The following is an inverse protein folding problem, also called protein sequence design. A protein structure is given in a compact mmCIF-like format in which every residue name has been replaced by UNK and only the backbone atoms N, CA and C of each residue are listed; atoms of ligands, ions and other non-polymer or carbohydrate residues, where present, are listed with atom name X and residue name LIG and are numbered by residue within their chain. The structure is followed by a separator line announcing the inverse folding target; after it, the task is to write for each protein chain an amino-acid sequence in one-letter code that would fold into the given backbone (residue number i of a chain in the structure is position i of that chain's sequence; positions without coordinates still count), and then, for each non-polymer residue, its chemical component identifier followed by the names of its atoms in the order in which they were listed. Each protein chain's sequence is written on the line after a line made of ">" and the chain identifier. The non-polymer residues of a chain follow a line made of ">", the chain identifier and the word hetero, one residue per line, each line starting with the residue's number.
data_IF_242690988619
#
_entry.id   IF_242690988619
#
_cell.length_a   1.000
_cell.length_b   1.000
_cell.length_c   1.000
_cell.angle_alpha   90.00
_cell.angle_beta   90.00
_cell.angle_gamma   90.00
#
_symmetry.space_group_name_H-M   'P 1'
#
loop_
_entity.id
_entity.type
_entity.pdbx_description
1 polymer ?
#
# COMPACT_ATOMS: atom_id res chain seq x y z
N UNK A 1 8.50 -6.68 8.67
CA UNK A 1 9.50 -7.69 9.06
C UNK A 1 10.42 -8.02 8.21
N UNK A 2 10.04 -8.82 7.57
CA UNK A 2 10.79 -9.12 6.22
C UNK A 2 10.96 -8.58 5.27
N UNK A 3 9.97 -8.20 4.83
CA UNK A 3 10.13 -7.48 3.38
C UNK A 3 10.39 -6.12 3.58
N UNK A 4 10.52 -5.27 4.56
CA UNK A 4 11.46 -4.15 5.05
C UNK A 4 13.08 -4.18 5.00
N UNK A 5 13.51 -5.61 5.56
CA UNK A 5 14.96 -5.66 5.69
C UNK A 5 15.11 -5.92 4.05
N UNK A 6 14.03 -6.37 3.32
CA UNK A 6 14.86 -6.99 2.02
C UNK A 6 14.47 -5.33 1.01
N UNK A 7 13.80 -4.77 1.72
CA UNK A 7 13.46 -3.02 1.18
C UNK A 7 14.96 -2.07 0.95
N UNK A 8 15.24 -2.37 2.30
CA UNK A 8 16.33 -1.21 2.87
C UNK A 8 17.81 -2.13 2.39
N UNK A 9 17.70 -3.41 1.77
CA UNK A 9 18.87 -4.35 1.21
C UNK A 9 18.52 -4.02 -0.03
N UNK A 10 17.69 -3.20 -0.72
CA UNK A 10 17.63 -3.03 -2.36
C UNK A 10 17.03 -3.99 -2.92
N UNK A 11 16.57 -5.04 -2.36
CA UNK A 11 16.08 -6.31 -3.30
C UNK A 11 14.31 -6.06 -3.38
N UNK A 12 14.18 -4.68 -3.97
CA UNK A 12 12.85 -4.61 -3.92
C UNK A 12 11.52 -5.20 -4.75
N UNK A 13 12.00 -6.28 -5.64
CA UNK A 13 11.41 -7.29 -6.42
C UNK A 13 11.12 -8.39 -4.96
N UNK A 14 11.95 -8.47 -4.12
CA UNK A 14 11.86 -9.78 -3.58
C UNK A 14 10.74 -9.27 -2.30
N UNK A 15 11.02 -8.29 -1.89
CA UNK A 15 9.97 -7.13 -1.15
C UNK A 15 8.50 -7.67 -1.50
N UNK A 16 8.41 -6.86 -2.74
CA UNK A 16 7.11 -6.81 -3.36
C UNK A 16 6.52 -8.18 -3.40
N UNK A 17 7.32 -9.70 -3.97
CA UNK A 17 6.89 -10.63 -3.74
C UNK A 17 6.07 -11.08 -2.72
N UNK A 18 6.76 -10.99 -1.38
CA UNK A 18 6.79 -11.51 -0.03
C UNK A 18 5.60 -10.87 0.44
N UNK A 19 4.88 -9.27 -0.20
CA UNK A 19 3.90 -8.39 0.14
C UNK A 19 3.09 -8.72 -0.41
N UNK A 20 2.79 -9.14 -1.18
CA UNK A 20 1.75 -9.99 -2.62
C UNK A 20 1.39 -11.35 -2.38
N UNK A 21 2.29 -11.93 -2.06
CA UNK A 21 1.62 -13.26 -1.53
C UNK A 21 0.71 -13.54 -0.18
N UNK A 22 1.32 -12.29 0.72
CA UNK A 22 0.45 -12.26 2.00
C UNK A 22 -0.63 -11.69 1.50
N UNK A 23 -1.40 -10.81 0.54
CA UNK A 23 -2.27 -10.01 -0.02
C UNK A 23 -4.14 -11.22 0.47
N UNK A 24 -3.55 -12.00 -0.26
CA UNK A 24 -5.05 -13.13 0.11
C UNK A 24 -5.17 -13.42 1.44
N UNK A 25 -4.22 -13.42 1.99
CA UNK A 25 -4.23 -14.48 3.61
C UNK A 25 -4.53 -12.89 4.42
N UNK A 26 -3.84 -11.82 4.18
CA UNK A 26 -3.72 -10.72 5.41
C UNK A 26 -5.06 -9.54 4.49
N UNK A 27 -6.17 -9.43 5.06
CA UNK A 27 -6.79 -8.20 4.33
C UNK A 27 -6.37 -7.10 5.57
N UNK A 28 -5.00 -6.98 5.42
CA UNK A 28 -4.62 -5.48 6.37
C UNK A 28 -4.29 -4.21 5.75
N UNK A 29 -4.64 -3.11 5.58
CA UNK A 29 -4.80 -2.16 4.91
C UNK A 29 -2.97 -2.05 4.80
N UNK A 30 -2.25 -2.27 6.18
CA UNK A 30 -0.66 -1.72 6.21
C UNK A 30 -0.51 -2.78 5.30
N UNK A 31 -0.72 -3.80 4.26
CA UNK A 31 -0.01 -4.58 3.74
C UNK A 31 0.09 -4.21 1.99
N UNK A 32 -1.61 -3.70 1.93
CA UNK A 32 -1.71 -3.04 0.49
C UNK A 32 -1.16 -1.65 0.21
N UNK A 33 -1.06 -0.92 1.46
CA UNK A 33 0.11 0.64 1.29
C UNK A 33 1.19 0.22 1.03
N UNK A 34 1.68 -0.65 2.09
CA UNK A 34 2.97 -1.34 1.69
C UNK A 34 3.39 -1.63 0.48
N UNK A 35 2.92 -2.55 0.02
CA UNK A 35 2.71 -3.14 -1.53
C UNK A 35 2.41 -2.22 -2.60
N UNK A 36 2.12 -1.09 -2.59
CA UNK A 36 1.41 0.10 -3.30
C UNK A 36 2.95 0.92 -3.49
N UNK A 37 3.39 1.20 -2.14
CA UNK A 37 4.59 1.79 -1.77
C UNK A 37 6.16 1.45 -2.56
N UNK A 38 5.78 -0.05 -2.67
CA UNK A 38 6.84 -0.66 -3.01
C UNK A 38 6.81 -0.69 -4.63
N UNK A 39 5.44 -0.71 -5.32
CA UNK A 39 5.67 -1.25 -6.73
C UNK A 39 5.82 0.43 -7.28
N UNK A 40 5.84 1.52 -6.59
CA UNK A 40 6.23 3.07 -6.82
C UNK A 40 7.67 2.81 -7.07
N UNK A 41 8.26 2.74 -6.18
CA UNK A 41 9.55 2.19 -5.66
C UNK A 41 10.45 1.95 -6.86
N UNK A 42 9.96 0.63 -7.36
CA UNK A 42 9.92 -0.09 -8.21
C UNK A 42 9.72 0.41 -9.88
N UNK A 43 9.36 1.54 -10.17
CA UNK A 43 9.29 2.39 -11.46
C UNK A 43 7.74 1.89 -11.44
N UNK A 44 6.80 1.18 -10.83
CA UNK A 44 5.43 -0.05 -11.66
C UNK A 44 4.22 1.33 -10.70
N UNK A 45 4.14 2.82 -11.12
CA UNK A 45 3.66 3.67 -10.67
C UNK A 45 1.81 3.46 -11.18
N UNK A 46 1.78 2.72 -12.29
CA UNK A 46 0.29 2.02 -13.00
C UNK A 46 -0.40 1.47 -11.58
N UNK A 47 0.87 0.23 -11.23
CA UNK A 47 0.02 -0.65 -10.29
C UNK A 47 0.02 -0.29 -9.14
N UNK A 48 0.92 0.30 -8.42
CA UNK A 48 0.67 1.61 -7.22
C UNK A 48 -0.31 2.27 -6.99
N UNK A 49 -0.78 2.84 -8.65
CA UNK A 49 -1.81 3.73 -7.88
C UNK A 49 -3.21 3.13 -8.34
N UNK A 50 -3.20 1.64 -8.74
CA UNK A 50 -4.02 0.93 -8.59
C UNK A 50 -4.18 0.25 -7.41
N UNK A 51 -3.47 -0.26 -6.76
CA UNK A 51 -3.80 -0.38 -5.23
C UNK A 51 -4.14 0.38 -4.03
N UNK A 52 -3.61 1.51 -4.34
CA UNK A 52 -3.88 2.66 -3.30
C UNK A 52 -5.25 3.32 -3.87
N UNK A 53 -6.08 3.27 -5.51
CA UNK A 53 -7.20 3.25 -5.37
C UNK A 53 -8.42 2.37 -5.05
N UNK A 54 -7.76 1.45 -5.32
CA UNK A 54 -8.57 0.25 -4.59
C UNK A 54 -8.29 0.16 -3.07
N UNK A 55 -7.85 0.00 -2.29
CA UNK A 55 -7.51 0.41 -0.75
C UNK A 55 -8.71 1.78 -0.51
N UNK A 56 -8.18 3.02 -0.52
CA UNK A 56 -8.59 3.79 -0.59
C UNK A 56 -10.77 3.69 -0.54
N UNK A 57 -10.77 3.17 -1.77
CA UNK A 57 -12.23 3.01 -2.27
C UNK A 57 -12.85 1.93 -0.92
N UNK A 58 -12.36 0.52 -0.43
CA UNK A 58 -12.70 -0.06 0.00
C UNK A 58 -12.47 0.62 1.82
N UNK A 59 -11.92 1.33 2.06
CA UNK A 59 -11.55 2.01 2.99
C UNK A 59 -12.78 3.10 3.81
N UNK A 60 -13.40 3.86 1.94
CA UNK A 60 -14.52 4.72 2.49
C UNK A 60 -15.94 4.46 2.53
N UNK A 61 -15.86 2.77 2.60
CA UNK A 61 -17.37 2.02 2.42
C UNK A 61 -17.44 1.30 3.66
N UNK A 62 -16.17 1.11 4.02
CA UNK A 62 -15.76 0.47 5.69
C UNK A 62 -16.58 1.45 6.63
N UNK A 63 -17.00 0.20 8.07
CA UNK A 63 -17.19 0.90 8.75
C UNK A 63 -16.17 2.02 10.21
N UNK A 64 -17.06 3.28 10.45
CA UNK A 64 -16.07 4.13 10.88
C UNK A 64 -15.16 3.38 12.45
N UNK A 65 -15.00 2.21 12.92
CA UNK A 65 -14.40 1.45 13.93
C UNK A 65 -13.11 1.00 13.23
N UNK A 66 -13.27 0.29 11.63
CA UNK A 66 -12.37 -0.11 10.89
C UNK A 66 -11.57 1.41 10.32
N UNK A 67 -12.21 2.27 10.09
CA UNK A 67 -11.55 3.55 9.25
C UNK A 67 -10.76 3.89 10.70
N UNK A 68 -10.96 3.79 11.79
CA UNK A 68 -10.25 4.65 13.07
C UNK A 68 -9.07 3.62 12.93
N UNK A 69 -8.97 2.11 13.11
CA UNK A 69 -8.07 1.58 13.40
C UNK A 69 -7.15 1.21 12.10
N UNK A 70 -7.67 1.61 10.79
CA UNK A 70 -6.56 1.55 9.68
C UNK A 70 -6.27 3.06 9.36
N UNK A 71 -5.65 3.82 10.48
CA UNK A 71 -6.22 5.75 10.26
C UNK A 71 -4.87 5.73 9.67
N UNK A 72 -3.99 5.59 10.29
CA UNK A 72 -2.29 5.04 9.39
C UNK A 72 -2.36 5.20 8.07
N UNK A 73 -2.78 3.97 8.07
CA UNK A 73 -2.44 3.56 6.51
C UNK A 73 -3.45 4.07 5.80
N UNK A 74 -4.56 4.38 5.81
CA UNK A 74 -5.69 5.73 4.76
C UNK A 74 -5.09 6.93 4.71
N UNK A 75 -4.60 7.64 5.87
CA UNK A 75 -3.91 8.82 5.81
C UNK A 75 -2.65 8.58 4.39
N UNK A 76 -1.77 7.42 4.69
CA UNK A 76 -0.36 7.64 4.10
C UNK A 76 -0.81 6.98 2.86
N UNK A 77 -1.73 6.17 2.48
CA UNK A 77 -2.50 6.34 1.21
C UNK A 77 -2.61 7.31 0.58
N UNK A 78 -3.39 8.13 1.25
CA UNK A 78 -3.95 9.27 0.55
C UNK A 78 -3.19 10.04 0.17
N UNK A 79 -1.74 10.15 1.10
CA UNK A 79 -1.20 11.16 0.41
C UNK A 79 -0.40 10.73 -0.36
N UNK A 80 0.22 9.26 -0.42
CA UNK A 80 1.14 8.94 -1.69
C UNK A 80 0.25 8.82 -2.77
N UNK A 81 -1.35 8.72 -2.44
CA UNK A 81 -1.81 8.75 -4.05
C UNK A 81 -2.33 9.86 -4.57
N UNK A 82 -1.95 11.62 -4.11
CA UNK A 82 -1.91 13.21 -4.33
C UNK A 82 -0.88 13.13 -4.77
N UNK A 83 0.28 12.85 -4.47
CA UNK A 83 1.79 12.63 -4.78
C UNK A 83 1.88 12.65 -5.98
N UNK A 84 1.30 10.74 -6.36
CA UNK A 84 1.73 10.31 -8.10
C UNK A 84 -0.01 10.95 -9.09
N UNK A 85 -0.75 11.89 -8.79
CA UNK A 85 -2.18 11.90 -9.09
C UNK A 85 -1.32 13.21 -9.48
N UNK A 86 -0.87 14.03 -8.67
CA UNK A 86 -0.74 15.28 -8.94
C UNK A 86 -1.28 16.59 -8.46
N UNK A 87 -2.75 16.00 -7.97
CA UNK A 87 -3.70 16.60 -6.81
C UNK A 87 -3.22 17.60 -5.48
N UNK A 88 -2.11 19.06 -5.74
CA UNK A 88 -1.81 19.17 -5.07
C UNK A 88 -2.48 20.50 -3.70
#
# INVERSE_FOLDING_TARGET
>A
LYAQALEQLGRLDEAAGILAALLPEFVGEEICCRLALMERKRGNSKEALRLLKRMLGRCAKASPVYQREQRMWIELAGEAYKEMTGDT
#
